data_IF_531173424064
#
_entry.id   IF_531173424064
#
_cell.length_a   1.000
_cell.length_b   1.000
_cell.length_c   1.000
_cell.angle_alpha   90.00
_cell.angle_beta   90.00
_cell.angle_gamma   90.00
#
_symmetry.space_group_name_H-M   'P 1'
#
loop_
_entity.id
_entity.type
_entity.pdbx_description
1 polymer ?
#
# COMPACT_ATOMS: atom_id res chain seq x y z
N UNK A 1 10.28 -16.45 -11.28
CA UNK A 1 11.26 -16.27 -12.03
C UNK A 1 12.22 -15.15 -12.13
N UNK A 2 13.56 -15.41 -11.92
CA UNK A 2 14.54 -13.58 -11.82
C UNK A 2 13.63 -12.87 -13.04
N UNK A 3 13.53 -11.33 -13.24
CA UNK A 3 12.77 -10.93 -14.41
C UNK A 3 14.22 -10.98 -14.39
N UNK A 4 14.40 -11.44 -15.71
CA UNK A 4 15.71 -10.97 -16.91
C UNK A 4 15.52 -9.82 -18.06
N UNK A 5 15.81 -8.89 -17.40
CA UNK A 5 15.87 -7.43 -18.69
C UNK A 5 17.21 -7.63 -19.36
N UNK A 6 16.78 -8.24 -21.23
CA UNK A 6 17.74 -7.55 -22.20
C UNK A 6 17.74 -6.68 -22.90
N UNK A 7 17.69 -5.23 -22.22
CA UNK A 7 17.37 -4.06 -22.97
C UNK A 7 18.57 -2.83 -22.52
N UNK A 8 19.03 -2.46 -23.56
CA UNK A 8 19.91 -1.22 -23.59
C UNK A 8 19.57 -0.33 -23.50
N UNK A 9 18.21 0.20 -23.45
CA UNK A 9 17.47 1.45 -22.54
C UNK A 9 17.61 1.14 -20.95
N UNK A 10 16.98 0.36 -20.51
CA UNK A 10 16.75 -0.10 -18.63
C UNK A 10 18.43 0.23 -18.32
N UNK A 11 18.87 -0.28 -19.19
CA UNK A 11 20.74 -0.51 -18.49
C UNK A 11 21.02 1.24 -18.33
N UNK A 12 21.18 1.61 -19.63
CA UNK A 12 20.79 3.38 -19.50
C UNK A 12 20.30 4.00 -18.47
N UNK A 13 19.00 3.98 -18.18
CA UNK A 13 18.55 4.19 -17.07
C UNK A 13 18.45 3.86 -15.79
N UNK A 14 19.28 2.81 -15.41
CA UNK A 14 19.40 2.71 -14.28
C UNK A 14 20.87 2.78 -13.72
N UNK A 15 21.70 3.15 -14.89
CA UNK A 15 23.17 3.74 -14.66
C UNK A 15 22.81 5.18 -14.18
N UNK A 16 22.04 5.84 -15.23
CA UNK A 16 21.45 7.53 -14.55
C UNK A 16 20.76 7.33 -13.40
N UNK A 17 19.82 6.85 -13.09
CA UNK A 17 19.41 6.57 -11.49
C UNK A 17 20.69 6.03 -10.46
N UNK A 18 21.37 5.52 -10.73
CA UNK A 18 22.20 4.72 -10.08
C UNK A 18 23.23 5.95 -9.88
N UNK A 19 23.56 6.69 -11.34
CA UNK A 19 24.73 8.12 -10.81
C UNK A 19 23.91 9.01 -9.76
N UNK A 20 22.72 9.29 -9.66
CA UNK A 20 21.85 10.24 -8.85
C UNK A 20 21.45 10.44 -7.42
N UNK A 21 21.53 8.60 -7.74
CA UNK A 21 21.11 8.08 -6.13
C UNK A 21 22.61 7.56 -5.45
N UNK A 22 23.17 7.06 -6.09
CA UNK A 22 24.38 7.00 -5.50
C UNK A 22 24.29 5.22 -4.97
N UNK A 23 23.26 4.31 -5.57
CA UNK A 23 22.71 3.01 -4.94
C UNK A 23 23.18 1.80 -5.85
N UNK A 24 22.94 0.70 -5.69
CA UNK A 24 23.31 -0.24 -6.50
C UNK A 24 22.67 -0.45 -7.60
N UNK A 25 22.86 -1.25 -8.65
CA UNK A 25 21.75 -1.34 -10.04
C UNK A 25 20.36 -1.90 -9.12
N UNK A 26 20.75 -3.21 -8.25
CA UNK A 26 18.96 -3.72 -7.62
C UNK A 26 18.51 -3.05 -7.04
N UNK A 27 18.74 -2.18 -6.37
CA UNK A 27 18.07 -1.41 -5.03
C UNK A 27 17.72 0.24 -6.20
N UNK A 28 18.69 0.55 -7.18
CA UNK A 28 17.83 1.75 -7.66
C UNK A 28 16.27 1.46 -8.60
N UNK A 29 16.69 -0.01 -9.38
CA UNK A 29 15.50 -0.47 -10.19
C UNK A 29 14.25 -0.79 -9.03
N UNK A 30 14.80 -1.42 -8.04
CA UNK A 30 13.55 -1.71 -6.63
C UNK A 30 13.02 -0.24 -6.06
N UNK A 31 13.45 0.55 -5.91
CA UNK A 31 13.02 2.00 -5.46
C UNK A 31 12.64 2.51 -6.38
N UNK A 32 12.87 2.49 -7.83
CA UNK A 32 11.80 2.94 -8.96
C UNK A 32 10.56 2.42 -9.23
N UNK A 33 10.71 0.48 -8.96
CA UNK A 33 9.49 0.39 -9.10
C UNK A 33 8.14 0.34 -7.84
N UNK A 34 8.91 0.55 -6.57
CA UNK A 34 8.16 0.99 -6.03
C UNK A 34 7.43 2.31 -5.66
N UNK A 35 8.10 3.22 -6.33
CA UNK A 35 7.67 4.70 -6.57
C UNK A 35 6.78 4.69 -7.70
N UNK A 36 6.78 3.55 -8.69
CA UNK A 36 6.10 3.27 -9.96
C UNK A 36 4.54 2.87 -9.50
N UNK A 37 5.06 2.09 -8.94
CA UNK A 37 3.43 0.86 -7.75
C UNK A 37 2.86 1.85 -6.88
N UNK A 38 3.43 3.02 -5.92
CA UNK A 38 2.59 3.82 -5.28
C UNK A 38 2.41 4.74 -5.57
N UNK A 39 2.39 5.30 -6.97
CA UNK A 39 2.09 6.76 -7.75
C UNK A 39 0.19 5.95 -8.57
N UNK A 40 0.74 4.44 -9.07
CA UNK A 40 -0.33 3.84 -9.83
C UNK A 40 -1.57 3.94 -8.74
N UNK A 41 -1.11 2.82 -7.91
CA UNK A 41 -2.29 3.19 -6.67
C UNK A 41 -2.67 4.06 -5.65
N UNK A 42 -2.11 5.18 -5.63
CA UNK A 42 -2.34 6.57 -5.37
C UNK A 42 -3.47 6.98 -6.54
N UNK A 43 -2.87 7.02 -8.03
CA UNK A 43 -4.21 7.46 -8.81
C UNK A 43 -5.03 6.62 -9.41
N UNK A 44 -5.41 5.73 -8.51
CA UNK A 44 -6.16 4.71 -8.77
C UNK A 44 -7.81 5.59 -8.31
N UNK A 45 -8.57 5.54 -8.25
CA UNK A 45 -10.10 5.92 -7.88
C UNK A 45 -10.51 5.69 -6.48
N UNK A 46 -10.82 6.72 -6.03
CA UNK A 46 -10.84 6.14 -4.48
C UNK A 46 -12.05 4.73 -3.57
N UNK A 47 -13.02 4.82 -5.21
CA UNK A 47 -13.64 3.40 -4.77
C UNK A 47 -12.67 2.03 -4.86
N UNK A 48 -11.17 2.02 -5.83
CA UNK A 48 -10.57 0.84 -5.43
C UNK A 48 -9.67 0.82 -4.93
N UNK A 49 -9.16 2.10 -4.24
CA UNK A 49 -8.37 2.47 -2.90
C UNK A 49 -8.90 1.49 -1.70
N UNK A 50 -10.41 1.91 -1.43
CA UNK A 50 -11.46 1.81 -0.61
C UNK A 50 -11.86 0.06 -0.63
N UNK A 51 -11.93 -0.50 -2.03
CA UNK A 51 -12.87 -1.48 -2.33
C UNK A 51 -12.42 -2.81 -0.76
N UNK A 52 -11.36 -3.25 -0.44
CA UNK A 52 -10.63 -3.49 0.52
C UNK A 52 -11.46 -3.19 1.55
N UNK A 53 -11.70 -2.14 2.28
CA UNK A 53 -12.32 -1.59 3.46
C UNK A 53 -13.92 -1.99 3.18
N UNK A 54 -13.93 -1.60 2.34
CA UNK A 54 -15.68 -1.62 1.86
C UNK A 54 -15.86 -3.10 1.96
N UNK A 55 -15.11 -3.78 1.41
CA UNK A 55 -15.37 -5.28 1.66
C UNK A 55 -15.66 -5.75 3.26
N UNK A 56 -14.40 -5.79 4.22
CA UNK A 56 -14.26 -5.98 5.20
C UNK A 56 -15.66 -5.45 5.90
N UNK A 57 -16.10 -3.77 5.87
CA UNK A 57 -17.08 -3.65 6.54
C UNK A 57 -18.31 -4.47 5.99
N UNK A 58 -18.48 -4.68 4.68
CA UNK A 58 -19.83 -5.48 3.82
C UNK A 58 -19.97 -6.87 4.94
N UNK A 59 -18.53 -7.40 5.26
CA UNK A 59 -18.29 -8.79 6.28
C UNK A 59 -18.84 -8.95 6.96
N UNK A 60 -18.66 -7.57 7.71
CA UNK A 60 -19.01 -7.27 9.45
C UNK A 60 -20.19 -6.76 9.01
N UNK A 61 -21.03 -6.47 8.47
CA UNK A 61 -22.82 -5.88 8.52
C UNK A 61 -22.80 -4.76 8.39
N UNK A 62 -24.38 -4.47 8.87
CA UNK A 62 -24.42 -3.30 9.54
C UNK A 62 -23.78 -2.74 10.37
N UNK A 63 -23.79 -1.84 10.89
CA UNK A 63 -23.40 -1.36 11.86
C UNK A 63 -24.62 -1.54 13.18
N UNK A 64 -24.56 -1.92 14.09
CA UNK A 64 -25.40 -2.82 15.21
C UNK A 64 -25.01 -1.50 16.00
N UNK A 65 -25.85 -0.12 15.91
CA UNK A 65 -25.98 0.85 17.15
C UNK A 65 -25.75 -0.18 18.88
N UNK A 66 -24.66 -0.74 19.17
CA UNK A 66 -24.82 -1.24 20.70
C UNK A 66 -24.84 0.54 21.50
N UNK A 67 -25.62 -0.36 22.75
CA UNK A 67 -25.85 0.57 24.08
C UNK A 67 -24.34 0.87 24.45
N UNK A 68 -23.60 2.02 23.72
CA UNK A 68 -22.37 1.99 23.96
C UNK A 68 -21.75 2.53 25.60
N UNK A 69 -22.95 2.72 26.29
CA UNK A 69 -22.86 3.46 27.84
C UNK A 69 -22.80 1.65 28.50
N UNK A 70 -23.70 1.03 28.26
CA UNK A 70 -23.85 -0.50 28.91
C UNK A 70 -22.67 -0.73 28.98
N UNK A 71 -22.23 -0.88 27.61
CA UNK A 71 -20.96 -1.79 27.19
C UNK A 71 -19.07 -1.01 27.68
N UNK A 72 -19.71 0.16 28.01
CA UNK A 72 -18.32 1.12 28.79
C UNK A 72 -18.75 0.84 30.33
N UNK A 73 -20.05 1.03 30.93
CA UNK A 73 -19.87 0.54 32.19
C UNK A 73 -19.93 -0.66 32.73
N UNK A 74 -19.93 -1.81 31.49
CA UNK A 74 -19.49 -2.84 32.20
C UNK A 74 -18.41 -3.28 32.16
N UNK A 75 -17.36 -2.48 30.83
CA UNK A 75 -15.59 -2.92 31.11
C UNK A 75 -15.01 -1.86 32.13
N UNK A 76 -15.44 -0.77 32.60
CA UNK A 76 -14.90 0.22 33.33
C UNK A 76 -15.42 0.15 34.52
N UNK A 77 -16.30 -0.33 34.98
CA UNK A 77 -17.66 -0.16 36.56
C UNK A 77 -16.88 -0.11 37.37
N UNK A 78 -16.57 1.05 38.15
CA UNK A 78 -15.42 0.66 39.60
C UNK A 78 -16.79 0.44 40.54
N UNK A 79 -16.33 -0.96 41.53
CA UNK A 79 -16.70 -1.79 42.48
C UNK A 79 -16.48 -0.56 43.63
#
# INVERSE_FOLDING_TARGET
>A
MPLYIKDPEVDKLTEELVGLTNSTKVEAVKAALIHEIAQRRASLPMRKRLAKSLEMARAIGPFAPGDHKAETDEMWGED
#
